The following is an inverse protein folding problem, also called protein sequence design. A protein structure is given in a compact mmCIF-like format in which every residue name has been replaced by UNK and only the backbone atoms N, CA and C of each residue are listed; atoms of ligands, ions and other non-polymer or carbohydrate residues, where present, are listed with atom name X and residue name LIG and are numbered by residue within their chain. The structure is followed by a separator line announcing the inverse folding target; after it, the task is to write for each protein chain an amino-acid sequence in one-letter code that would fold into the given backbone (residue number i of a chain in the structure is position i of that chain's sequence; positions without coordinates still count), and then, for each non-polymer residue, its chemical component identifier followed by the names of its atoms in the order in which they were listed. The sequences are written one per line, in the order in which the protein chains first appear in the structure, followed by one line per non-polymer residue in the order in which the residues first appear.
data_IF_324724415764
#
_entry.id   IF_324724415764
#
_cell.length_a   1.000
_cell.length_b   1.000
_cell.length_c   1.000
_cell.angle_alpha   90.00
_cell.angle_beta   90.00
_cell.angle_gamma   90.00
#
_symmetry.space_group_name_H-M   'P 1'
#
loop_
_entity.id
_entity.type
_entity.pdbx_description
1 polymer ?
#
# COMPACT_ATOMS: atom_id res chain seq x y z
N UNK A 1 -14.25 -4.77 -29.19
CA UNK A 1 -14.04 -3.74 -28.49
C UNK A 1 -12.81 -3.18 -27.66
N UNK A 2 -12.40 -2.13 -27.74
CA UNK A 2 -11.31 -1.64 -26.72
C UNK A 2 -12.14 -1.82 -25.30
N UNK A 3 -11.22 -2.49 -24.16
CA UNK A 3 -11.54 -1.93 -22.94
C UNK A 3 -11.44 -0.59 -22.53
N UNK A 4 -12.62 -0.19 -21.49
CA UNK A 4 -12.55 1.06 -20.97
C UNK A 4 -11.30 1.43 -20.35
N UNK A 5 -10.33 2.71 -19.48
CA UNK A 5 -9.49 2.85 -18.82
C UNK A 5 -10.24 1.97 -17.36
N UNK A 6 -11.02 2.30 -16.88
CA UNK A 6 -11.53 0.92 -15.48
C UNK A 6 -11.33 -0.50 -15.76
N UNK A 7 -11.72 -0.74 -17.26
CA UNK A 7 -11.24 -2.10 -16.90
C UNK A 7 -9.77 -2.55 -17.09
N UNK A 8 -9.42 -1.66 -17.90
CA UNK A 8 -7.35 -1.78 -18.27
C UNK A 8 -7.07 -1.69 -16.63
N UNK A 9 -7.61 -0.81 -15.85
CA UNK A 9 -6.40 -1.37 -14.61
C UNK A 9 -7.22 -2.02 -13.73
N UNK A 10 -8.27 -2.39 -13.67
CA UNK A 10 -8.68 -3.54 -12.88
C UNK A 10 -8.29 -4.93 -13.58
N UNK A 11 -7.86 -4.94 -14.57
CA UNK A 11 -7.08 -6.39 -15.01
C UNK A 11 -5.64 -6.26 -14.73
N UNK A 12 -5.03 -4.83 -14.66
CA UNK A 12 -3.23 -5.14 -14.24
C UNK A 12 -3.61 -5.17 -12.65
N UNK A 13 -4.40 -4.69 -11.65
CA UNK A 13 -4.62 -5.19 -10.76
C UNK A 13 -4.38 -6.18 -10.38
N UNK A 14 -5.54 -7.23 -10.83
CA UNK A 14 -5.69 -8.18 -10.97
C UNK A 14 -4.72 -9.77 -11.50
N UNK A 15 -3.52 -8.62 -12.11
CA UNK A 15 -2.62 -9.55 -12.77
C UNK A 15 -1.88 -9.77 -11.94
N UNK A 16 -1.17 -8.48 -11.17
CA UNK A 16 -0.47 -7.73 -10.00
C UNK A 16 -0.56 -8.81 -8.75
N UNK A 17 -1.62 -9.19 -8.71
CA UNK A 17 -2.02 -9.66 -6.95
C UNK A 17 -1.87 -11.00 -7.38
N UNK A 18 -2.34 -11.86 -8.46
CA UNK A 18 -2.01 -13.10 -8.51
C UNK A 18 -0.41 -13.57 -9.00
N UNK A 19 0.28 -12.70 -9.63
CA UNK A 19 1.68 -13.08 -9.44
C UNK A 19 2.38 -12.57 -8.01
N UNK A 20 2.03 -11.56 -7.33
CA UNK A 20 2.39 -12.03 -5.78
C UNK A 20 2.09 -12.65 -5.04
N UNK A 21 0.64 -13.32 -5.02
CA UNK A 21 0.44 -14.40 -4.52
C UNK A 21 1.16 -15.50 -4.54
N UNK A 22 1.36 -16.05 -5.67
CA UNK A 22 2.45 -17.10 -5.80
C UNK A 22 3.72 -17.06 -5.59
N UNK A 23 4.44 -15.57 -5.15
CA UNK A 23 5.93 -15.26 -4.24
C UNK A 23 5.65 -15.15 -3.40
N UNK A 24 4.58 -14.59 -2.67
CA UNK A 24 4.36 -14.37 -1.51
C UNK A 24 4.73 -15.07 -0.11
N UNK A 25 4.91 -16.30 -0.02
CA UNK A 25 4.95 -17.65 0.55
C UNK A 25 4.67 -17.08 2.11
N UNK A 26 3.03 -16.81 2.06
CA UNK A 26 2.19 -16.71 3.16
C UNK A 26 2.81 -15.54 4.20
N UNK A 27 3.16 -14.51 3.48
CA UNK A 27 4.00 -12.93 3.85
C UNK A 27 2.48 -12.33 3.92
N UNK A 28 2.22 -11.13 4.59
CA UNK A 28 1.50 -10.56 4.96
C UNK A 28 1.18 -9.06 3.48
N UNK A 29 0.42 -9.03 2.81
CA UNK A 29 0.05 -7.66 1.65
C UNK A 29 0.24 -6.61 2.34
N UNK A 30 1.35 -5.90 1.66
CA UNK A 30 0.90 -4.17 1.97
C UNK A 30 0.22 -4.08 0.73
N UNK A 31 -1.23 -3.59 1.07
CA UNK A 31 -2.14 -2.87 -0.21
C UNK A 31 -2.18 -1.59 -0.14
N UNK A 32 -1.57 -0.91 -1.71
CA UNK A 32 -2.00 0.51 -1.34
C UNK A 32 -3.08 0.97 -2.08
N UNK A 33 -3.96 2.17 -1.43
CA UNK A 33 -4.95 2.51 -2.06
C UNK A 33 -5.03 3.99 -2.28
N UNK A 34 -5.11 4.57 -3.36
CA UNK A 34 -5.35 6.21 -4.25
C UNK A 34 -6.44 6.13 -4.65
N UNK A 35 -6.72 7.12 -4.41
CA UNK A 35 -7.88 8.46 -5.30
C UNK A 35 -7.34 9.28 -5.13
N UNK A 36 -7.95 10.39 -5.98
CA UNK A 36 -7.77 11.44 -6.31
C UNK A 36 -7.85 12.51 -4.99
N UNK A 37 -7.83 12.62 -3.99
CA UNK A 37 -8.18 13.26 -2.84
C UNK A 37 -6.87 12.43 -1.73
N UNK A 38 -7.25 10.97 -1.65
CA UNK A 38 -5.94 10.44 -0.53
C UNK A 38 -5.79 9.25 -1.16
N UNK A 39 -4.60 9.16 -0.05
CA UNK A 39 -3.96 7.78 -0.12
C UNK A 39 -3.71 7.35 1.05
N UNK A 40 -3.84 5.68 0.79
CA UNK A 40 -4.10 4.85 2.22
C UNK A 40 -3.14 3.37 2.35
N UNK A 41 -3.05 2.59 2.87
CA UNK A 41 -2.44 1.44 3.27
C UNK A 41 -2.93 0.36 3.60
N UNK A 42 -2.76 -0.43 3.65
CA UNK A 42 -2.93 -1.46 4.90
C UNK A 42 -2.01 -2.74 4.55
N UNK A 43 -1.85 -3.43 5.69
CA UNK A 43 -1.26 -4.57 6.15
C UNK A 43 -2.60 -5.71 5.90
N UNK A 44 -2.46 -6.56 5.24
CA UNK A 44 -3.39 -7.68 5.12
C UNK A 44 -3.14 -8.62 5.56
N UNK A 45 -3.60 -9.34 6.30
CA UNK A 45 -2.94 -11.18 6.08
C UNK A 45 -4.46 -12.03 5.33
N UNK A 46 -4.06 -12.23 4.12
CA UNK A 46 -4.71 -12.89 3.42
C UNK A 46 -5.41 -14.53 4.27
N UNK A 47 -4.37 -15.13 4.48
CA UNK A 47 -4.44 -16.67 5.26
C UNK A 47 -5.67 -16.51 6.51
N UNK A 48 -5.51 -15.22 7.01
CA UNK A 48 -6.54 -15.31 8.26
C UNK A 48 -7.52 -14.78 7.50
N UNK A 49 -7.70 -13.46 6.61
CA UNK A 49 -8.71 -12.03 6.15
C UNK A 49 -8.90 -11.44 7.00
N UNK A 50 -7.39 -10.54 7.74
CA UNK A 50 -7.43 -9.45 8.72
C UNK A 50 -6.52 -8.41 8.11
N UNK A 51 -6.65 -7.12 8.60
CA UNK A 51 -6.04 -6.17 8.35
C UNK A 51 -5.47 -6.58 9.70
N UNK A 52 -3.88 -6.17 9.83
CA UNK A 52 -3.03 -6.04 10.69
C UNK A 52 -2.81 -4.67 10.76
N UNK A 53 -2.42 -3.91 9.88
CA UNK A 53 -2.24 -2.43 10.44
C UNK A 53 -2.92 -1.54 9.27
N UNK A 54 -2.63 -0.06 9.21
CA UNK A 54 -3.04 0.43 8.25
C UNK A 54 -2.71 1.93 8.61
N UNK A 55 -3.05 3.00 7.64
CA UNK A 55 -2.61 4.09 7.64
C UNK A 55 -3.48 5.12 6.74
N UNK A 56 -3.62 6.18 6.50
CA UNK A 56 -4.76 6.84 5.27
C UNK A 56 -4.21 8.31 5.90
N UNK A 57 -3.96 9.15 4.54
CA UNK A 57 -3.57 10.48 4.30
C UNK A 57 -5.06 11.10 5.55
N UNK A 58 -5.88 10.79 5.55
CA UNK A 58 -7.07 11.16 6.35
C UNK A 58 -6.91 11.32 7.95
N UNK A 59 -6.30 10.40 8.40
CA UNK A 59 -5.79 10.68 9.68
C UNK A 59 -5.03 11.83 10.26
N UNK A 60 -5.80 12.84 11.23
CA UNK A 60 -5.52 13.95 11.93
C UNK A 60 -3.95 13.79 12.17
N UNK A 61 -3.70 12.49 12.92
CA UNK A 61 -2.29 12.50 13.77
C UNK A 61 -0.80 12.72 12.66
N UNK A 62 -1.59 12.43 11.26
CA UNK A 62 -0.09 12.65 10.50
C UNK A 62 -0.10 14.06 9.82
N UNK A 63 -1.10 15.09 10.55
CA UNK A 63 -0.69 16.79 9.95
C UNK A 63 -1.11 16.78 8.47
N UNK A 64 -1.78 15.97 7.54
CA UNK A 64 -1.25 15.75 6.30
C UNK A 64 -3.16 15.75 5.61
N UNK A 65 -3.81 16.10 6.28
CA UNK A 65 -5.37 16.08 5.81
C UNK A 65 -5.71 16.92 4.98
N UNK A 66 -6.33 16.35 3.90
CA UNK A 66 -6.39 17.71 2.58
C UNK A 66 -5.22 17.72 1.91
N UNK A 67 -4.23 16.89 1.86
CA UNK A 67 -3.04 16.82 1.50
C UNK A 67 -2.58 15.53 0.91
N UNK A 68 -2.26 15.58 -0.84
CA UNK A 68 -2.49 13.96 -1.66
C UNK A 68 -1.24 14.57 -2.54
N UNK A 69 0.23 14.52 -2.15
CA UNK A 69 1.26 14.70 -2.58
C UNK A 69 2.31 13.44 -2.27
N UNK A 70 3.47 13.85 -2.88
CA UNK A 70 4.94 13.01 -2.43
C UNK A 70 5.02 12.80 -0.94
N UNK A 71 4.95 14.14 -0.55
CA UNK A 71 5.11 14.14 1.24
C UNK A 71 4.04 13.70 2.29
N UNK A 72 3.27 14.06 1.47
CA UNK A 72 2.01 12.95 2.25
C UNK A 72 2.11 11.60 1.71
N UNK A 73 1.91 10.85 0.70
CA UNK A 73 2.45 9.46 0.71
C UNK A 73 3.62 8.87 1.53
N UNK A 74 4.91 9.66 1.60
CA UNK A 74 5.73 9.24 2.52
C UNK A 74 5.90 9.36 4.03
N UNK A 75 4.47 10.14 4.41
CA UNK A 75 4.02 10.17 5.59
C UNK A 75 3.28 9.31 6.16
N UNK A 76 2.52 8.51 5.53
CA UNK A 76 2.03 7.67 4.75
C UNK A 76 2.79 6.42 5.21
N UNK A 77 3.73 6.03 4.45
CA UNK A 77 4.71 5.10 4.59
C UNK A 77 5.29 5.03 5.66
N UNK A 78 5.81 5.77 6.34
CA UNK A 78 6.49 5.83 7.97
C UNK A 78 5.46 5.40 8.89
N UNK A 79 4.16 5.42 8.50
CA UNK A 79 3.57 5.15 9.67
C UNK A 79 2.98 4.02 9.29
N UNK A 80 2.56 3.52 8.28
CA UNK A 80 2.09 2.21 8.40
C UNK A 80 3.53 1.47 8.60
N UNK A 81 4.88 1.44 8.48
CA UNK A 81 6.29 0.94 9.16
C UNK A 81 5.99 0.55 10.47
N UNK A 82 5.96 1.65 11.46
CA UNK A 82 5.89 1.83 12.87
C UNK A 82 4.71 0.97 12.96
N UNK A 83 3.38 1.33 12.20
CA UNK A 83 2.60 0.76 13.06
C UNK A 83 2.28 -1.00 12.77
N UNK A 84 2.88 -1.32 11.38
CA UNK A 84 2.91 -2.81 11.24
C UNK A 84 4.40 -3.65 12.29
N UNK A 85 5.59 -2.60 12.52
CA UNK A 85 6.16 -3.50 13.38
C UNK A 85 5.59 -3.47 15.10
N UNK A 86 4.56 -2.45 15.27
CA UNK A 86 3.70 -2.56 16.49
C UNK A 86 2.98 -4.14 16.91
N UNK A 87 2.43 -4.00 15.47
CA UNK A 87 1.84 -5.26 15.25
C UNK A 87 2.54 -6.54 14.93
N UNK A 88 3.75 -6.90 15.18
CA UNK A 88 4.75 -7.62 14.91
C UNK A 88 5.17 -8.13 13.30
N UNK A 89 4.80 -7.34 12.62
CA UNK A 89 5.07 -7.53 11.27
C UNK A 89 6.12 -7.04 10.57
N UNK A 90 7.32 -7.50 9.75
CA UNK A 90 8.37 -6.75 9.22
C UNK A 90 8.42 -7.57 7.95
N UNK A 91 8.34 -8.47 7.37
CA UNK A 91 8.32 -9.10 6.34
C UNK A 91 6.82 -8.94 5.23
N UNK A 92 6.90 -8.30 4.66
CA UNK A 92 5.50 -8.45 3.77
C UNK A 92 5.90 -8.47 2.29
N UNK A 93 4.88 -8.27 1.68
CA UNK A 93 5.11 -8.16 -0.09
C UNK A 93 4.44 -7.21 -0.27
N UNK A 94 4.49 -6.19 -1.65
CA UNK A 94 4.03 -4.94 -2.22
C UNK A 94 2.95 -4.95 -3.10
N UNK A 95 1.87 -5.13 -2.67
CA UNK A 95 0.52 -5.08 -3.70
C UNK A 95 0.21 -3.33 -4.08
N UNK A 96 0.52 -2.68 -5.19
CA UNK A 96 1.07 -1.93 -5.61
C UNK A 96 -0.94 -1.39 -5.97
N UNK A 97 -1.20 -2.35 -6.41
CA UNK A 97 -3.12 -2.38 -6.93
C UNK A 97 -3.57 -2.10 -8.53
N UNK A 98 -2.29 -2.52 -9.36
CA UNK A 98 -2.30 -1.91 -10.52
C UNK A 98 -2.27 -0.57 -11.30
N UNK A 99 -1.60 0.26 -9.47
CA UNK A 99 -1.29 1.31 -9.78
C UNK A 99 0.51 1.70 -10.55
N UNK A 100 1.08 2.24 -11.51
CA UNK A 100 2.34 2.33 -11.43
C UNK A 100 3.47 2.88 -9.82
N UNK A 101 4.49 2.20 -10.13
CA UNK A 101 5.81 2.60 -9.38
C UNK A 101 6.23 3.62 -9.45
N UNK A 102 5.29 4.89 -9.11
CA UNK A 102 6.33 6.19 -9.80
C UNK A 102 5.39 7.22 -8.37
N UNK A 103 5.88 8.36 -8.41
CA UNK A 103 5.32 9.32 -7.60
C UNK A 103 4.87 8.91 -5.85
N UNK A 104 3.69 9.07 -5.86
CA UNK A 104 3.50 9.11 -4.55
C UNK A 104 3.71 7.56 -4.19
N UNK A 105 3.41 6.73 -5.02
CA UNK A 105 3.12 5.35 -4.74
C UNK A 105 5.08 4.66 -3.98
N UNK A 106 5.83 5.38 -5.09
CA UNK A 106 6.91 4.51 -5.05
C UNK A 106 7.28 5.74 -3.11
N UNK A 107 7.09 7.17 -3.16
CA UNK A 107 7.40 7.15 -1.50
C UNK A 107 6.78 6.75 -0.65
N UNK A 108 5.80 6.17 -0.85
CA UNK A 108 5.32 5.32 0.54
C UNK A 108 6.20 4.49 0.58
N UNK A 109 6.20 3.40 -0.63
CA UNK A 109 7.01 2.55 -0.72
C UNK A 109 8.27 2.97 0.21
N UNK A 110 9.30 3.78 -0.31
CA UNK A 110 10.20 4.00 -0.10
C UNK A 110 10.37 4.23 1.45
N UNK A 111 9.35 4.91 1.95
CA UNK A 111 9.42 5.51 3.45
C UNK A 111 8.78 4.23 4.26
N UNK A 112 8.44 3.46 3.92
CA UNK A 112 7.77 2.18 4.48
C UNK A 112 9.09 1.06 4.46
N UNK A 113 10.19 1.14 3.92
CA UNK A 113 11.28 0.47 3.55
C UNK A 113 12.26 1.08 4.77
N UNK A 114 12.12 2.38 4.62
CA UNK A 114 13.27 2.98 5.75
C UNK A 114 12.31 3.00 6.72
N UNK A 115 11.28 3.06 7.26
CA UNK A 115 10.65 2.42 8.44
C UNK A 115 11.25 0.98 8.97
N UNK A 116 11.44 0.14 8.46
CA UNK A 116 12.08 -0.99 8.59
C UNK A 116 11.19 -2.31 7.77
N UNK A 117 10.27 -2.00 7.21
CA UNK A 117 9.75 -2.73 6.26
C UNK A 117 10.47 -4.04 5.13
N UNK A 118 10.46 -5.07 5.48
CA UNK A 118 10.57 -5.50 4.58
C UNK A 118 9.90 -6.23 3.21
N UNK A 119 10.33 -5.63 2.25
CA UNK A 119 9.99 -5.90 0.12
C UNK A 119 10.53 -6.19 -0.78
#
# INVERSE_FOLDING_TARGET
MALSKRELFQKRRLRVRNKLRKMAGGRPRLSVHRSNKNISVQVIDDVQGKTLASASSLEKDLGIVGKNNVDAAAKVGAAIAERAKKAGVEDVFFDRGGFLFHGKVKALADAAREGGLKF
#
